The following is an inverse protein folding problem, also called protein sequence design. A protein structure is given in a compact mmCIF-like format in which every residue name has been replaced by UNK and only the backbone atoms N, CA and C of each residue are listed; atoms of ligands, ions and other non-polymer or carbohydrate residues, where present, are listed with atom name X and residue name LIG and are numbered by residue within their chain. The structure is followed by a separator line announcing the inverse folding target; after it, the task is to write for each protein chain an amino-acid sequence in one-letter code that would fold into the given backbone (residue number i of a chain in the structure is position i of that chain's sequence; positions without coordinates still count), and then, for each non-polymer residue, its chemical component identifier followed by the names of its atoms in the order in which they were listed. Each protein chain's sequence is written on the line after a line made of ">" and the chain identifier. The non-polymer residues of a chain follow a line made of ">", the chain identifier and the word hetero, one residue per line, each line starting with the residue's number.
data_IF_635895018209
#
_entry.id   IF_635895018209
#
_cell.length_a   1.000
_cell.length_b   1.000
_cell.length_c   1.000
_cell.angle_alpha   90.00
_cell.angle_beta   90.00
_cell.angle_gamma   90.00
#
_symmetry.space_group_name_H-M   'P 1'
#
loop_
_entity.id
_entity.type
_entity.pdbx_description
1 polymer ?
#
# COMPACT_ATOMS: atom_id res chain seq x y z
N UNK A 1 7.61 -13.11 -19.12
CA UNK A 1 8.24 -12.27 -18.68
C UNK A 1 8.58 -11.72 -17.32
N UNK A 2 9.40 -11.82 -16.33
CA UNK A 2 9.59 -11.58 -15.06
C UNK A 2 10.60 -10.35 -15.13
N UNK A 3 10.56 -8.93 -14.80
CA UNK A 3 11.40 -7.79 -14.79
C UNK A 3 12.30 -8.26 -13.77
N UNK A 4 13.78 -7.90 -14.60
CA UNK A 4 14.94 -7.61 -13.69
C UNK A 4 14.42 -6.49 -13.45
N UNK A 5 15.13 -6.41 -11.86
CA UNK A 5 15.37 -4.90 -11.14
C UNK A 5 17.12 -4.46 -10.75
N UNK A 6 17.33 -4.15 -10.76
CA UNK A 6 18.49 -3.48 -10.31
C UNK A 6 18.74 -2.01 -9.59
N UNK A 7 19.80 -1.79 -8.93
CA UNK A 7 20.47 -0.18 -8.37
C UNK A 7 21.35 -0.46 -8.90
N UNK A 8 22.09 0.69 -9.64
CA UNK A 8 22.94 1.21 -10.49
C UNK A 8 23.22 2.98 -10.33
N UNK A 9 23.98 2.98 -8.99
CA UNK A 9 24.61 4.23 -8.29
C UNK A 9 23.06 4.42 -7.59
N UNK A 10 22.47 5.80 -7.62
CA UNK A 10 21.69 6.61 -7.10
C UNK A 10 20.28 6.01 -8.02
N UNK A 11 20.27 5.00 -9.08
CA UNK A 11 19.01 4.92 -10.15
C UNK A 11 18.31 3.52 -10.00
N UNK A 12 17.17 3.37 -9.85
CA UNK A 12 16.60 2.07 -9.99
C UNK A 12 16.36 1.96 -11.35
N UNK A 13 16.35 0.54 -11.11
CA UNK A 13 16.79 0.01 -12.98
C UNK A 13 15.49 -1.25 -13.17
N UNK A 14 15.33 -1.02 -14.49
CA UNK A 14 14.12 -2.12 -14.79
C UNK A 14 14.13 -2.40 -16.14
N UNK A 15 14.94 -3.56 -16.27
CA UNK A 15 15.15 -4.32 -17.52
C UNK A 15 16.06 -3.57 -18.39
N UNK A 16 17.36 -2.83 -17.35
CA UNK A 16 18.26 -2.49 -18.12
C UNK A 16 18.48 -0.77 -18.22
N UNK A 17 17.23 -0.67 -17.64
CA UNK A 17 16.42 0.94 -17.92
C UNK A 17 16.51 1.82 -16.85
N UNK A 18 17.25 2.90 -16.07
CA UNK A 18 16.52 3.70 -15.05
C UNK A 18 15.38 4.31 -15.05
N UNK A 19 14.37 4.18 -14.37
CA UNK A 19 12.98 4.64 -14.05
C UNK A 19 13.15 5.83 -14.58
N UNK A 20 12.06 6.57 -14.98
CA UNK A 20 11.42 7.70 -15.80
C UNK A 20 12.70 8.52 -16.49
N UNK A 21 13.21 7.41 -17.56
CA UNK A 21 14.53 8.03 -18.48
C UNK A 21 14.44 9.72 -18.77
N UNK A 22 15.86 10.45 -18.48
CA UNK A 22 15.72 12.14 -18.53
C UNK A 22 14.83 12.71 -17.90
N UNK A 23 13.78 12.45 -16.98
CA UNK A 23 12.83 13.38 -16.64
C UNK A 23 13.51 14.34 -15.42
N UNK A 24 12.39 15.30 -15.42
CA UNK A 24 12.90 16.26 -14.68
C UNK A 24 11.66 16.84 -13.82
N UNK A 25 11.68 17.03 -12.35
CA UNK A 25 10.58 17.83 -12.12
C UNK A 25 10.67 19.10 -11.13
N UNK A 26 10.29 19.82 -11.48
CA UNK A 26 10.78 21.28 -10.49
C UNK A 26 12.35 21.80 -10.91
N UNK A 27 12.63 21.57 -11.51
CA UNK A 27 14.38 21.99 -11.36
C UNK A 27 15.45 20.81 -10.95
N UNK A 28 13.89 19.69 -10.68
CA UNK A 28 15.23 18.12 -9.53
C UNK A 28 15.10 17.50 -10.72
N UNK A 29 16.28 16.25 -10.75
CA UNK A 29 16.15 15.09 -11.28
C UNK A 29 15.37 14.10 -10.79
N UNK A 30 14.40 13.45 -11.93
CA UNK A 30 13.33 12.54 -10.81
C UNK A 30 13.82 11.09 -11.70
N UNK A 31 14.36 11.02 -12.65
CA UNK A 31 15.44 9.87 -12.92
C UNK A 31 15.65 9.20 -12.40
N UNK A 32 15.53 7.93 -12.26
CA UNK A 32 16.32 6.64 -11.17
C UNK A 32 15.55 6.82 -9.81
N UNK A 33 14.20 7.28 -10.16
CA UNK A 33 13.35 7.35 -8.88
C UNK A 33 12.30 6.24 -9.15
N UNK A 34 12.08 6.03 -7.72
CA UNK A 34 11.16 4.76 -7.91
C UNK A 34 9.70 5.19 -7.39
N UNK A 35 8.72 5.57 -8.33
CA UNK A 35 7.66 6.66 -7.54
C UNK A 35 6.46 5.37 -6.85
N UNK A 36 6.52 5.51 -5.72
CA UNK A 36 5.56 4.50 -5.54
C UNK A 36 4.14 4.96 -4.41
N UNK A 37 3.50 4.05 -4.08
CA UNK A 37 2.43 4.48 -3.37
C UNK A 37 2.45 2.98 -2.12
N UNK A 38 2.30 4.13 -0.70
CA UNK A 38 2.11 3.06 0.75
C UNK A 38 0.54 2.75 0.47
N UNK A 39 0.60 1.51 0.49
CA UNK A 39 -1.00 0.71 0.35
C UNK A 39 -1.25 -0.34 1.62
N UNK A 40 -1.55 0.16 2.34
CA UNK A 40 -1.26 -0.28 4.10
C UNK A 40 -2.64 -1.26 4.52
N UNK A 41 -3.29 -1.38 3.83
CA UNK A 41 -4.70 -1.89 4.22
C UNK A 41 -5.21 -2.61 2.49
N UNK A 42 -4.52 -2.65 2.07
CA UNK A 42 -4.45 -3.32 0.62
C UNK A 42 -4.89 -4.97 0.71
N UNK A 43 -4.22 -5.35 1.80
CA UNK A 43 -4.61 -7.07 1.97
C UNK A 43 -5.07 -6.81 3.46
N UNK A 44 -5.45 -6.46 4.29
CA UNK A 44 -5.53 -6.07 5.94
C UNK A 44 -6.90 -6.77 6.06
N UNK A 45 -6.96 -7.72 6.70
CA UNK A 45 -8.21 -8.61 7.56
C UNK A 45 -7.93 -8.59 9.19
N UNK A 46 -8.88 -7.25 9.72
CA UNK A 46 -9.24 -7.76 11.15
C UNK A 46 -9.76 -8.63 11.36
N UNK A 47 -9.18 -9.39 12.38
CA UNK A 47 -9.65 -10.73 13.17
C UNK A 47 -10.68 -9.95 14.17
N UNK A 48 -10.68 -8.97 14.80
CA UNK A 48 -11.05 -8.60 15.77
C UNK A 48 -12.62 -7.86 15.75
N UNK A 49 -13.58 -8.69 15.99
CA UNK A 49 -14.86 -8.65 15.83
C UNK A 49 -15.61 -7.37 16.32
N UNK A 50 -15.04 -6.55 17.32
CA UNK A 50 -15.64 -5.29 17.79
C UNK A 50 -14.72 -4.10 16.24
N UNK A 51 -13.88 -4.29 16.01
CA UNK A 51 -13.18 -3.14 14.84
C UNK A 51 -13.74 -3.78 13.48
N UNK A 52 -13.68 -4.33 13.32
CA UNK A 52 -13.80 -5.06 11.74
C UNK A 52 -14.85 -4.20 11.03
N UNK A 53 -15.96 -3.64 11.46
CA UNK A 53 -17.16 -2.80 10.92
C UNK A 53 -16.32 -1.57 10.96
N UNK A 54 -15.26 -1.00 11.10
CA UNK A 54 -14.39 0.44 11.12
C UNK A 54 -13.68 0.35 9.77
N UNK A 55 -13.89 -1.16 8.98
CA UNK A 55 -13.57 -1.21 7.46
C UNK A 55 -14.58 -1.40 6.60
N UNK A 56 -15.51 -0.87 6.96
CA UNK A 56 -16.86 -1.46 5.59
C UNK A 56 -16.70 -0.38 4.80
N UNK A 57 -16.71 -1.25 3.41
CA UNK A 57 -16.38 -0.52 2.14
C UNK A 57 -17.18 1.04 1.68
N UNK A 58 -16.51 1.82 0.46
CA UNK A 58 -17.54 3.45 0.67
C UNK A 58 -19.11 3.34 0.57
N UNK A 59 -19.49 1.58 -0.47
CA UNK A 59 -20.95 1.41 -0.73
C UNK A 59 -21.47 0.98 0.60
N UNK A 60 -21.26 0.92 1.88
CA UNK A 60 -22.09 0.13 3.02
C UNK A 60 -22.03 -1.07 3.12
N UNK A 61 -21.05 -2.19 2.32
CA UNK A 61 -20.70 -3.20 2.28
C UNK A 61 -19.75 -4.06 3.56
N UNK A 62 -20.01 -4.83 3.98
CA UNK A 62 -19.25 -5.34 5.17
C UNK A 62 -17.82 -5.72 4.62
N UNK A 63 -16.73 -5.50 5.20
CA UNK A 63 -15.44 -5.13 4.72
C UNK A 63 -14.89 -7.09 4.44
N UNK A 64 -14.99 -7.10 3.22
CA UNK A 64 -14.42 -8.05 2.57
C UNK A 64 -12.60 -7.91 1.88
N UNK A 65 -12.04 -9.13 2.89
CA UNK A 65 -10.55 -8.88 2.05
C UNK A 65 -10.56 -9.35 0.63
N UNK A 66 -11.30 -10.25 0.27
CA UNK A 66 -10.57 -10.96 -1.06
C UNK A 66 -11.18 -9.68 -2.00
N UNK A 67 -12.76 -9.34 -2.00
CA UNK A 67 -12.86 -7.99 -2.56
C UNK A 67 -11.97 -7.07 -2.46
N UNK A 68 -11.52 -6.80 -1.39
CA UNK A 68 -10.85 -5.39 -1.18
C UNK A 68 -9.21 -5.70 -2.03
N UNK A 69 -8.86 -7.08 -2.13
CA UNK A 69 -7.65 -7.11 -2.96
C UNK A 69 -8.31 -7.12 -4.43
N UNK A 70 -9.00 -7.65 -4.92
CA UNK A 70 -9.54 -7.73 -5.97
C UNK A 70 -9.03 -6.31 -6.90
N UNK A 71 -9.70 -5.62 -5.86
CA UNK A 71 -10.47 -3.93 -6.45
C UNK A 71 -8.89 -3.19 -6.53
N UNK A 72 -7.93 -3.82 -5.24
CA UNK A 72 -6.68 -3.10 -5.68
C UNK A 72 -6.06 -3.55 -6.60
N UNK A 73 -6.07 -4.60 -7.18
CA UNK A 73 -5.19 -5.45 -8.28
C UNK A 73 -6.03 -4.62 -9.47
N UNK A 74 -7.06 -4.34 -9.52
CA UNK A 74 -8.01 -3.91 -10.86
C UNK A 74 -7.51 -2.27 -11.03
N UNK A 75 -6.89 -1.43 -9.88
CA UNK A 75 -6.65 -0.27 -9.82
C UNK A 75 -4.75 -0.28 -10.37
N UNK A 76 -4.11 -1.32 -10.08
CA UNK A 76 -2.55 -1.24 -10.65
C UNK A 76 -2.20 -0.79 -11.74
N UNK A 77 -2.93 -0.95 -12.86
CA UNK A 77 -2.72 -0.59 -14.25
C UNK A 77 -3.23 0.71 -14.55
N UNK A 78 -4.02 1.67 -13.83
CA UNK A 78 -4.30 2.43 -13.75
C UNK A 78 -3.20 3.78 -13.59
N UNK A 79 -2.59 3.21 -11.71
CA UNK A 79 -1.77 3.51 -11.53
C UNK A 79 -0.24 3.76 -12.10
N UNK A 80 -0.39 2.55 -12.99
CA UNK A 80 0.81 2.40 -13.60
C UNK A 80 1.23 3.30 -15.17
N UNK A 81 -0.47 3.75 -15.46
CA UNK A 81 -0.32 4.39 -16.33
C UNK A 81 -0.04 5.75 -16.04
N UNK A 82 -0.73 6.03 -14.67
CA UNK A 82 -0.37 7.60 -14.16
C UNK A 82 1.33 7.66 -13.42
N UNK A 83 2.04 6.72 -13.86
CA UNK A 83 3.46 6.96 -13.61
C UNK A 83 3.99 5.95 -12.34
N UNK A 84 3.00 5.19 -11.51
CA UNK A 84 3.77 4.78 -10.20
C UNK A 84 4.47 3.49 -10.94
N UNK A 85 5.52 3.11 -10.14
CA UNK A 85 6.73 2.04 -10.26
C UNK A 85 6.31 0.64 -9.36
N UNK A 86 6.05 1.04 -8.41
CA UNK A 86 5.69 0.36 -7.33
C UNK A 86 4.63 0.56 -5.99
N UNK A 87 4.51 -0.57 -5.62
CA UNK A 87 3.60 -0.12 -4.33
C UNK A 87 3.78 -0.76 -2.98
N UNK A 88 3.99 -0.35 -1.72
CA UNK A 88 4.55 -0.72 -0.69
C UNK A 88 3.27 -1.12 0.30
N UNK A 89 3.45 -2.58 0.79
CA UNK A 89 2.48 -2.79 0.85
C UNK A 89 2.42 -3.15 2.49
N UNK A 90 1.81 -3.18 3.86
CA UNK A 90 1.36 -3.47 4.80
C UNK A 90 0.75 -4.81 5.24
N UNK A 91 1.72 -5.82 5.17
CA UNK A 91 1.12 -7.14 6.23
C UNK A 91 0.15 -6.65 7.25
N UNK A 92 0.50 -5.76 8.09
CA UNK A 92 0.74 -5.54 9.92
C UNK A 92 -0.91 -4.78 9.34
N UNK A 93 -1.57 -4.24 7.98
CA UNK A 93 -2.51 -3.22 8.05
C UNK A 93 -1.98 -1.70 8.83
N UNK A 94 -2.86 -0.64 8.55
CA UNK A 94 -2.78 0.13 8.95
C UNK A 94 -4.13 0.44 9.91
N UNK A 95 -3.91 2.14 10.59
CA UNK A 95 -5.27 2.16 11.01
C UNK A 95 -6.35 2.41 10.11
N UNK A 96 -7.64 2.32 10.75
CA UNK A 96 -9.08 2.26 9.52
C UNK A 96 -8.91 4.14 9.93
N UNK A 97 -9.18 4.14 8.07
CA UNK A 97 -9.14 5.60 8.02
C UNK A 97 -10.59 6.53 8.27
N UNK A 98 -11.60 5.83 9.10
CA UNK A 98 -12.40 6.58 10.25
C UNK A 98 -12.32 6.41 11.03
N UNK A 99 -11.13 5.78 11.54
CA UNK A 99 -10.93 5.69 13.28
C UNK A 99 -10.45 7.56 13.82
N UNK A 100 -11.58 8.09 13.93
CA UNK A 100 -11.68 9.17 14.80
C UNK A 100 -10.90 9.20 15.82
N UNK A 101 -9.45 9.26 16.25
CA UNK A 101 -8.40 8.97 17.45
C UNK A 101 -8.69 9.82 18.20
N UNK A 102 -9.24 9.57 19.74
CA UNK A 102 -9.09 11.11 20.69
C UNK A 102 -7.46 10.78 21.27
N UNK A 103 -6.90 9.77 20.82
CA UNK A 103 -5.47 9.31 21.36
C UNK A 103 -4.24 9.21 20.56
N UNK A 104 -3.06 9.28 20.53
CA UNK A 104 -2.18 9.21 19.33
C UNK A 104 -1.74 7.41 19.54
N UNK A 105 -1.15 6.91 18.84
CA UNK A 105 -1.26 5.65 18.13
C UNK A 105 -0.37 5.05 19.36
N UNK A 106 0.76 5.49 19.74
CA UNK A 106 1.63 5.25 20.84
C UNK A 106 0.95 5.33 22.06
N UNK A 107 0.15 6.08 22.54
CA UNK A 107 -0.61 6.12 23.52
C UNK A 107 -1.85 4.97 24.02
N UNK A 108 -2.01 4.77 22.89
CA UNK A 108 -3.66 3.57 22.68
C UNK A 108 -2.60 2.41 23.72
N UNK A 109 -3.52 1.48 24.51
CA UNK A 109 -3.65 0.44 25.01
C UNK A 109 -4.24 -0.71 24.36
N UNK A 110 -5.27 -0.72 23.02
CA UNK A 110 -5.34 -1.50 22.50
C UNK A 110 -5.01 -0.76 20.50
N UNK A 111 -3.90 -2.39 20.27
CA UNK A 111 -4.07 -2.25 18.76
C UNK A 111 -5.27 -2.73 18.41
N UNK A 112 -6.01 -2.21 17.92
CA UNK A 112 -7.90 -2.60 18.08
C UNK A 112 -7.98 -3.27 17.39
N UNK A 113 -7.22 -3.33 16.17
CA UNK A 113 -7.24 -4.33 14.99
C UNK A 113 -6.72 -5.15 15.21
N UNK A 114 -6.93 -6.71 15.02
CA UNK A 114 -5.68 -7.68 15.22
C UNK A 114 -5.02 -8.38 13.49
N UNK A 115 -4.29 -7.89 13.35
CA UNK A 115 -3.47 -8.87 11.49
C UNK A 115 -3.75 -10.39 12.55
N UNK A 116 -4.31 -11.41 11.47
CA UNK A 116 -3.87 -12.34 11.45
C UNK A 116 -2.75 -12.77 10.29
N UNK A 117 -2.15 -11.88 9.84
CA UNK A 117 -1.28 -12.62 9.02
C UNK A 117 0.19 -12.96 9.54
N UNK A 118 0.64 -12.66 10.60
CA UNK A 118 1.46 -13.60 11.49
C UNK A 118 1.22 -14.41 12.46
N UNK A 119 0.47 -14.80 12.52
CA UNK A 119 -0.30 -15.74 13.31
C UNK A 119 0.31 -17.31 12.78
N UNK A 120 1.08 -17.77 13.45
CA UNK A 120 2.05 -19.00 12.79
C UNK A 120 0.90 -20.27 13.28
N UNK A 121 0.94 -21.20 12.28
CA UNK A 121 -0.13 -22.32 12.46
C UNK A 121 0.75 -23.61 13.68
#
# INVERSE_FOLDING_TARGET
>A
MKPAVSISRDNFVVDGTPTHPGRTWNGHRVEGLLFHRRASSAAFADANPKTRDLWTHADGTPWDIDRNISEFISVLPVWRACGLDAVVLSLQGGPPAHANRPVPPWQSPIRPWHSPAFGGD
#
